data_IF_378014910079
#
_entry.id   IF_378014910079
#
_cell.length_a   1.000
_cell.length_b   1.000
_cell.length_c   1.000
_cell.angle_alpha   90.00
_cell.angle_beta   90.00
_cell.angle_gamma   90.00
#
_symmetry.space_group_name_H-M   'P 1'
#
loop_
_entity.id
_entity.type
_entity.pdbx_description
1 polymer ?
#
# COMPACT_ATOMS: atom_id res chain seq x y z
N UNK A 1 -38.49 9.36 9.39
CA UNK A 1 -38.93 9.47 7.85
C UNK A 1 -37.90 10.35 7.38
N UNK A 2 -36.93 9.28 7.01
CA UNK A 2 -35.68 9.87 6.29
C UNK A 2 -35.63 11.07 5.75
N UNK A 3 -34.56 12.02 6.31
CA UNK A 3 -33.80 13.06 5.78
C UNK A 3 -33.31 12.82 4.73
N UNK A 4 -33.66 12.44 3.14
CA UNK A 4 -32.90 13.18 1.98
C UNK A 4 -31.85 13.94 2.16
N UNK A 5 -30.59 13.86 1.54
CA UNK A 5 -29.68 14.97 1.18
C UNK A 5 -29.86 15.45 0.09
N UNK A 6 -30.40 16.72 0.66
CA UNK A 6 -30.79 17.48 -0.11
C UNK A 6 -29.19 18.32 -1.00
N UNK A 7 -28.75 18.09 -2.09
CA UNK A 7 -28.08 18.86 -2.74
C UNK A 7 -28.10 20.15 -3.07
N UNK A 8 -27.71 20.81 -2.87
CA UNK A 8 -27.83 22.74 -3.67
C UNK A 8 -27.98 22.33 -4.87
N UNK A 9 -29.17 23.15 -5.52
CA UNK A 9 -29.14 23.26 -6.98
C UNK A 9 -28.52 23.20 -7.99
N UNK A 10 -27.65 22.35 -9.08
CA UNK A 10 -27.34 22.31 -10.21
C UNK A 10 -26.99 23.65 -10.80
N UNK A 11 -27.50 24.98 -10.39
CA UNK A 11 -27.99 26.03 -11.25
C UNK A 11 -26.92 27.42 -10.44
N UNK A 12 -25.89 27.02 -10.51
CA UNK A 12 -24.71 28.28 -9.96
C UNK A 12 -24.45 28.72 -11.53
N UNK A 13 -24.73 29.95 -11.82
CA UNK A 13 -24.06 29.77 -13.70
C UNK A 13 -22.82 29.99 -13.59
N UNK A 14 -22.23 29.00 -13.66
CA UNK A 14 -20.80 29.85 -14.32
C UNK A 14 -20.96 31.01 -15.25
N UNK A 15 -20.10 32.13 -15.05
CA UNK A 15 -20.23 33.10 -16.17
C UNK A 15 -18.67 32.23 -17.13
N UNK A 16 -19.35 32.38 -18.57
CA UNK A 16 -18.75 32.41 -19.15
C UNK A 16 -17.31 33.10 -19.00
N UNK A 17 -16.37 33.25 -18.97
CA UNK A 17 -15.45 33.89 -18.90
C UNK A 17 -14.54 33.64 -20.46
N UNK A 18 -14.29 34.69 -21.24
CA UNK A 18 -14.04 34.74 -22.78
C UNK A 18 -13.17 34.07 -23.12
N UNK A 19 -13.62 33.80 -24.27
CA UNK A 19 -12.12 32.59 -25.50
C UNK A 19 -11.71 33.78 -25.54
N UNK A 20 -10.16 33.73 -24.87
CA UNK A 20 -8.91 34.13 -26.12
C UNK A 20 -8.58 33.19 -26.88
N UNK A 21 -8.75 33.42 -28.18
CA UNK A 21 -8.10 32.53 -29.16
C UNK A 21 -6.69 33.09 -29.25
N UNK A 22 -5.73 32.33 -28.59
CA UNK A 22 -4.38 32.14 -29.36
C UNK A 22 -4.18 30.69 -30.11
N UNK A 23 -4.11 31.15 -31.29
CA UNK A 23 -3.53 30.52 -32.47
C UNK A 23 -2.06 30.62 -32.14
N UNK A 24 -1.27 29.63 -31.62
CA UNK A 24 0.39 29.63 -32.13
C UNK A 24 0.73 28.42 -31.84
N UNK A 25 1.36 27.72 -32.33
CA UNK A 25 2.35 26.22 -32.23
C UNK A 25 2.10 24.86 -32.01
N UNK A 26 1.35 24.53 -32.99
CA UNK A 26 1.44 22.86 -33.64
C UNK A 26 2.18 22.69 -34.29
N UNK A 27 3.67 22.71 -33.49
CA UNK A 27 4.84 22.08 -34.33
C UNK A 27 6.21 22.12 -33.23
N UNK A 28 6.37 21.08 -32.53
CA UNK A 28 7.26 20.64 -32.36
C UNK A 28 7.17 19.04 -31.34
N UNK A 29 6.43 18.24 -31.99
CA UNK A 29 6.32 16.87 -31.59
C UNK A 29 6.77 15.64 -32.40
N UNK A 30 7.95 15.95 -32.46
CA UNK A 30 8.58 15.29 -33.90
C UNK A 30 10.48 14.93 -33.31
N UNK A 31 10.23 14.22 -32.26
CA UNK A 31 11.54 13.55 -32.40
C UNK A 31 11.67 12.79 -30.59
N UNK A 32 10.77 11.67 -30.67
CA UNK A 32 11.27 10.52 -29.70
C UNK A 32 11.72 9.41 -30.73
N UNK A 33 12.63 9.07 -30.51
CA UNK A 33 12.94 7.46 -31.43
C UNK A 33 12.19 6.22 -31.04
N UNK A 34 11.87 5.86 -31.58
CA UNK A 34 11.60 4.13 -30.94
C UNK A 34 12.41 3.43 -30.55
N UNK A 35 12.79 2.52 -29.27
CA UNK A 35 13.48 1.39 -28.90
C UNK A 35 12.76 0.48 -29.67
N UNK A 36 14.22 -0.15 -29.98
CA UNK A 36 13.29 -1.42 -30.53
C UNK A 36 13.52 -2.64 -29.90
N UNK A 37 11.98 -3.12 -29.76
CA UNK A 37 11.76 -4.50 -29.08
C UNK A 37 12.23 -5.43 -30.21
N UNK A 38 13.53 -5.75 -29.90
CA UNK A 38 13.70 -7.28 -31.26
C UNK A 38 12.42 -8.28 -30.47
N UNK A 39 11.76 -8.56 -31.58
CA UNK A 39 11.18 -9.54 -31.76
C UNK A 39 11.19 -10.82 -32.85
N UNK A 40 12.15 -11.60 -32.20
CA UNK A 40 12.76 -13.15 -32.25
C UNK A 40 11.34 -13.43 -32.94
N UNK A 41 11.41 -13.10 -34.81
CA UNK A 41 10.43 -14.52 -35.54
C UNK A 41 11.30 -15.63 -35.72
N UNK A 42 11.00 -16.85 -34.67
CA UNK A 42 11.01 -18.00 -35.73
C UNK A 42 9.88 -18.62 -36.65
N UNK A 43 11.11 -18.29 -37.58
CA UNK A 43 10.15 -18.72 -39.37
C UNK A 43 10.58 -20.18 -39.34
N UNK A 44 9.15 -20.82 -38.71
CA UNK A 44 9.09 -22.23 -39.24
C UNK A 44 8.64 -22.22 -40.65
N UNK A 45 9.61 -23.08 -41.70
CA UNK A 45 9.45 -23.31 -43.22
C UNK A 45 8.98 -24.60 -43.03
N UNK A 46 7.77 -25.02 -43.66
CA UNK A 46 7.13 -26.00 -43.73
C UNK A 46 7.20 -26.37 -45.06
N UNK A 47 8.18 -27.73 -45.46
CA UNK A 47 8.43 -27.84 -46.75
C UNK A 47 7.65 -29.61 -46.75
N UNK A 48 6.57 -29.51 -47.49
CA UNK A 48 6.35 -31.04 -47.77
C UNK A 48 6.78 -31.63 -48.50
N UNK A 49 7.23 -33.50 -48.59
CA UNK A 49 7.07 -33.86 -49.47
C UNK A 49 8.01 -34.92 -50.24
N UNK A 50 7.94 -36.46 -49.61
CA UNK A 50 8.68 -37.07 -51.20
C UNK A 50 9.78 -38.03 -50.27
N UNK A 51 9.54 -38.96 -50.07
CA UNK A 51 10.30 -40.12 -51.32
C UNK A 51 11.52 -41.20 -50.22
N UNK A 52 11.44 -42.15 -49.71
CA UNK A 52 12.46 -43.49 -49.10
C UNK A 52 13.89 -43.38 -49.84
N UNK A 53 14.76 -42.99 -49.01
CA UNK A 53 16.01 -44.13 -49.68
C UNK A 53 16.51 -44.39 -48.23
N UNK A 54 16.78 -45.71 -47.79
CA UNK A 54 17.49 -45.89 -46.48
C UNK A 54 18.80 -45.42 -46.60
N UNK A 55 19.47 -44.65 -45.61
CA UNK A 55 21.00 -44.54 -45.45
C UNK A 55 21.55 -44.83 -44.10
N UNK A 56 21.63 -45.91 -43.66
CA UNK A 56 22.09 -45.37 -42.16
C UNK A 56 23.28 -44.76 -42.10
N UNK A 57 22.92 -44.22 -40.92
CA UNK A 57 24.16 -42.95 -40.36
C UNK A 57 25.19 -43.56 -39.80
N UNK A 58 26.61 -43.37 -40.96
CA UNK A 58 27.78 -43.79 -39.80
C UNK A 58 28.06 -43.35 -39.27
N UNK A 59 27.84 -43.86 -37.65
CA UNK A 59 28.73 -43.88 -36.70
C UNK A 59 30.07 -44.17 -36.59
N UNK A 60 30.87 -43.58 -36.78
CA UNK A 60 32.85 -43.80 -36.63
C UNK A 60 32.95 -43.94 -35.04
N UNK A 61 32.89 -45.42 -35.12
CA UNK A 61 33.80 -46.06 -33.80
C UNK A 61 35.11 -45.58 -33.71
N UNK A 62 35.38 -44.56 -32.71
CA UNK A 62 36.76 -44.47 -32.49
C UNK A 62 37.36 -42.99 -31.70
N UNK A 63 36.54 -42.27 -30.77
CA UNK A 63 36.47 -41.18 -30.11
C UNK A 63 37.12 -42.00 -28.51
N UNK A 64 38.54 -41.75 -28.44
CA UNK A 64 39.23 -42.39 -27.16
C UNK A 64 38.60 -41.03 -26.14
N UNK A 65 38.01 -41.53 -25.60
CA UNK A 65 37.42 -40.16 -24.39
C UNK A 65 36.07 -40.17 -23.41
N UNK A 66 35.34 -41.30 -24.13
CA UNK A 66 33.83 -40.55 -23.72
C UNK A 66 33.92 -42.01 -22.07
N UNK A 67 34.73 -42.67 -22.09
CA UNK A 67 34.69 -43.77 -21.01
C UNK A 67 35.28 -42.77 -19.82
N UNK A 68 34.74 -41.65 -19.15
CA UNK A 68 35.36 -40.70 -18.21
C UNK A 68 34.20 -40.39 -17.32
N UNK A 69 33.54 -39.77 -18.15
CA UNK A 69 32.53 -39.04 -17.74
C UNK A 69 31.34 -39.65 -16.62
N UNK A 70 31.33 -41.02 -17.01
CA UNK A 70 30.20 -42.17 -16.04
C UNK A 70 30.27 -42.43 -14.46
N UNK A 71 31.69 -42.19 -13.86
CA UNK A 71 32.13 -42.63 -12.98
C UNK A 71 32.13 -41.19 -11.79
N UNK A 72 31.84 -41.61 -11.14
CA UNK A 72 30.96 -41.05 -9.24
C UNK A 72 30.56 -39.77 -9.25
N UNK A 73 29.18 -39.69 -9.96
CA UNK A 73 28.26 -39.31 -9.03
C UNK A 73 27.45 -40.82 -8.13
N UNK A 74 28.00 -40.38 -7.07
CA UNK A 74 27.00 -40.82 -5.68
C UNK A 74 25.18 -40.57 -5.95
N UNK A 75 25.08 -42.27 -6.04
CA UNK A 75 23.44 -42.28 -6.09
C UNK A 75 22.83 -41.14 -5.32
N UNK A 76 22.82 -39.66 -5.38
CA UNK A 76 21.39 -38.78 -5.06
C UNK A 76 20.34 -39.32 -3.75
N UNK A 77 20.69 -39.35 -3.29
CA UNK A 77 19.11 -39.71 -2.70
C UNK A 77 18.17 -39.91 -3.15
N UNK A 78 17.24 -40.61 -3.18
CA UNK A 78 15.14 -40.95 -3.85
C UNK A 78 14.71 -39.99 -2.59
N UNK A 79 14.52 -38.69 -3.15
CA UNK A 79 13.80 -38.18 -2.60
C UNK A 79 12.19 -38.49 -2.65
N UNK A 80 11.62 -39.36 -2.14
CA UNK A 80 10.74 -40.04 -1.84
C UNK A 80 9.46 -38.53 -1.78
N UNK A 81 7.89 -38.92 -2.16
CA UNK A 81 7.20 -38.32 -2.01
C UNK A 81 6.76 -37.82 -1.07
N UNK A 82 6.40 -36.45 -0.26
CA UNK A 82 5.12 -36.88 1.01
C UNK A 82 4.69 -38.01 0.55
N UNK A 83 4.18 -38.90 1.28
CA UNK A 83 2.39 -39.49 1.21
C UNK A 83 1.39 -38.73 1.16
N UNK A 84 -0.14 -39.13 0.32
CA UNK A 84 -1.13 -38.51 0.04
C UNK A 84 -0.99 -36.99 -0.43
N UNK A 85 0.07 -37.16 -1.53
CA UNK A 85 -0.20 -35.73 -2.37
C UNK A 85 -1.60 -35.54 -3.27
N UNK A 86 -2.66 -34.32 -3.46
CA UNK A 86 -3.48 -34.46 -3.81
C UNK A 86 -3.46 -34.33 -5.24
N UNK A 87 -4.30 -35.70 -5.65
CA UNK A 87 -4.12 -35.78 -7.41
C UNK A 87 -3.73 -34.20 -8.75
N UNK A 88 -2.76 -34.07 -8.94
CA UNK A 88 -2.59 -33.19 -9.75
C UNK A 88 -1.16 -32.04 -9.27
N UNK A 89 -0.96 -32.59 -7.86
CA UNK A 89 0.43 -32.11 -7.02
C UNK A 89 1.73 -32.81 -7.13
N UNK A 90 1.64 -33.84 -7.77
CA UNK A 90 2.00 -35.14 -8.26
C UNK A 90 3.40 -34.49 -9.32
N UNK A 91 2.85 -33.87 -10.56
CA UNK A 91 3.99 -33.39 -11.27
C UNK A 91 4.68 -32.40 -10.42
N UNK A 92 4.58 -31.90 -9.38
CA UNK A 92 5.35 -30.48 -9.15
C UNK A 92 6.45 -31.47 -8.11
N UNK A 93 6.13 -31.93 -7.52
CA UNK A 93 6.99 -33.04 -7.35
C UNK A 93 8.03 -33.35 -7.74
N UNK A 94 7.39 -34.48 -8.78
CA UNK A 94 7.99 -35.16 -10.02
C UNK A 94 8.77 -34.37 -10.62
N UNK A 95 8.85 -32.58 -11.03
CA UNK A 95 9.81 -31.77 -11.35
C UNK A 95 10.69 -31.72 -10.75
N UNK A 96 10.12 -31.33 -9.15
CA UNK A 96 11.48 -30.59 -8.68
C UNK A 96 12.78 -32.32 -8.39
N UNK A 97 11.91 -33.23 -8.33
CA UNK A 97 12.94 -34.70 -8.00
C UNK A 97 13.97 -34.76 -9.24
N UNK A 98 13.42 -34.71 -10.52
CA UNK A 98 14.04 -34.55 -11.86
C UNK A 98 15.01 -33.34 -11.66
N UNK A 99 14.78 -31.71 -11.49
CA UNK A 99 15.52 -31.03 -11.59
C UNK A 99 16.95 -30.82 -10.18
N UNK A 100 16.63 -31.07 -9.13
CA UNK A 100 17.53 -31.94 -7.96
C UNK A 100 18.32 -33.31 -8.34
N UNK A 101 18.36 -33.83 -9.52
CA UNK A 101 18.81 -35.18 -9.75
C UNK A 101 19.37 -34.45 -11.46
N UNK A 102 18.91 -34.07 -12.40
CA UNK A 102 19.39 -33.97 -13.79
C UNK A 102 20.23 -32.71 -14.19
N UNK A 103 19.65 -31.32 -13.30
CA UNK A 103 20.17 -29.86 -13.73
C UNK A 103 21.66 -30.24 -13.52
N UNK A 104 22.06 -29.17 -14.30
CA UNK A 104 23.73 -29.34 -14.43
C UNK A 104 24.49 -28.61 -13.55
N UNK A 105 23.76 -27.74 -12.98
CA UNK A 105 24.17 -26.83 -11.93
C UNK A 105 23.59 -27.27 -10.42
N UNK A 106 23.63 -28.31 -10.71
CA UNK A 106 22.35 -28.62 -8.99
C UNK A 106 23.03 -28.65 -7.82
N UNK A 107 24.57 -28.55 -7.95
CA UNK A 107 25.44 -27.93 -6.41
C UNK A 107 24.75 -26.97 -6.44
N UNK A 108 24.27 -25.72 -6.55
CA UNK A 108 24.32 -24.18 -6.46
C UNK A 108 22.69 -24.30 -6.63
N UNK A 109 21.49 -25.28 -6.69
CA UNK A 109 20.13 -24.91 -6.29
C UNK A 109 20.05 -24.64 -4.96
N UNK A 110 19.21 -23.41 -4.68
CA UNK A 110 18.56 -23.13 -3.32
C UNK A 110 17.47 -23.60 -3.35
N UNK A 111 17.10 -25.14 -2.57
CA UNK A 111 15.65 -25.85 -2.53
C UNK A 111 14.99 -24.62 -2.09
N UNK A 112 14.68 -23.75 -1.16
CA UNK A 112 13.74 -22.52 -0.84
C UNK A 112 13.26 -21.93 -1.72
N UNK A 113 13.94 -21.12 -2.58
CA UNK A 113 13.93 -20.75 -4.01
C UNK A 113 13.13 -20.93 -5.09
N UNK A 114 13.46 -22.67 -4.90
CA UNK A 114 12.36 -23.38 -5.82
C UNK A 114 11.36 -23.59 -5.36
N UNK A 115 10.93 -24.00 -4.11
CA UNK A 115 9.69 -23.85 -3.55
C UNK A 115 9.05 -22.63 -3.55
N UNK A 116 9.70 -21.00 -3.43
CA UNK A 116 9.20 -20.04 -3.48
C UNK A 116 8.50 -19.51 -5.12
N UNK A 117 9.62 -20.12 -5.39
CA UNK A 117 9.00 -20.04 -7.13
C UNK A 117 7.97 -20.61 -7.90
N UNK A 118 7.59 -22.24 -7.55
CA UNK A 118 6.52 -23.23 -7.13
C UNK A 118 5.33 -22.39 -6.35
N UNK A 119 5.16 -21.84 -5.38
CA UNK A 119 3.99 -21.03 -4.67
C UNK A 119 3.83 -19.74 -5.55
N UNK A 120 4.84 -18.76 -5.88
CA UNK A 120 4.24 -17.83 -6.86
C UNK A 120 3.41 -18.39 -8.02
N UNK A 121 4.25 -19.42 -8.89
CA UNK A 121 2.94 -20.04 -10.34
C UNK A 121 2.13 -20.37 -9.85
N UNK A 122 1.55 -21.21 -8.26
CA UNK A 122 0.34 -21.72 -8.08
C UNK A 122 -0.64 -20.57 -7.84
N UNK A 123 0.01 -19.60 -7.13
CA UNK A 123 -0.67 -17.86 -7.06
C UNK A 123 -1.28 -16.98 -8.16
N UNK A 124 0.01 -17.17 -9.08
CA UNK A 124 -0.23 -16.46 -10.44
C UNK A 124 -1.42 -17.18 -11.55
N UNK A 125 -1.32 -18.73 -11.17
CA UNK A 125 -2.88 -18.93 -11.77
C UNK A 125 -4.22 -19.55 -11.22
N UNK A 126 -4.34 -18.05 -10.31
CA UNK A 126 -5.31 -17.92 -9.79
C UNK A 126 -6.03 -16.86 -10.89
N UNK A 127 -4.85 -15.48 -11.15
CA UNK A 127 -5.81 -15.08 -12.16
C UNK A 127 -5.82 -13.54 -11.40
N UNK A 128 -5.72 -13.63 -9.98
CA UNK A 128 -6.11 -12.47 -9.54
C UNK A 128 -5.18 -11.93 -8.62
N UNK A 129 -5.09 -10.22 -8.93
CA UNK A 129 -4.12 -9.37 -8.60
C UNK A 129 -3.72 -9.03 -7.50
N UNK A 130 -4.41 -9.31 -6.44
CA UNK A 130 -4.44 -9.00 -5.18
C UNK A 130 -4.14 -10.34 -4.21
N UNK A 131 -3.58 -11.27 -4.94
CA UNK A 131 -3.36 -12.55 -4.33
C UNK A 131 -1.68 -12.80 -4.63
N UNK A 132 -1.17 -12.95 -3.58
CA UNK A 132 0.88 -13.01 -3.75
C UNK A 132 0.96 -13.60 -2.72
N UNK A 133 2.52 -14.07 -2.63
CA UNK A 133 3.13 -14.49 -2.04
C UNK A 133 4.14 -13.49 -1.12
N UNK A 134 3.99 -13.44 -0.08
CA UNK A 134 4.82 -12.58 0.69
C UNK A 134 6.30 -12.94 1.25
N UNK A 135 7.23 -12.10 1.39
CA UNK A 135 8.77 -13.36 1.70
C UNK A 135 8.57 -12.88 3.42
N UNK A 136 9.49 -13.99 4.09
CA UNK A 136 9.51 -13.59 5.25
C UNK A 136 9.95 -11.91 5.46
N UNK A 137 10.99 -11.16 5.41
CA UNK A 137 10.71 -9.88 5.86
C UNK A 137 9.47 -9.12 4.73
N UNK A 138 8.76 -9.81 4.27
CA UNK A 138 7.71 -8.70 3.34
C UNK A 138 6.49 -8.92 4.53
N UNK A 139 6.69 -10.19 4.97
CA UNK A 139 5.37 -10.69 6.11
C UNK A 139 5.63 -9.46 7.63
N UNK A 140 7.19 -9.78 7.81
CA UNK A 140 7.05 -8.64 9.06
C UNK A 140 6.64 -7.49 8.73
N UNK A 141 7.20 -6.48 7.68
CA UNK A 141 7.13 -5.93 7.23
C UNK A 141 5.64 -5.33 6.85
N UNK A 142 4.81 -5.90 6.55
CA UNK A 142 2.66 -5.90 6.35
C UNK A 142 2.66 -5.78 8.00
N UNK A 143 2.99 -7.08 8.93
CA UNK A 143 2.53 -6.38 10.04
C UNK A 143 2.46 -5.53 11.11
N UNK A 144 4.02 -5.03 10.72
CA UNK A 144 4.47 -3.91 11.74
C UNK A 144 3.32 -2.52 10.55
N UNK A 145 3.12 -2.15 9.70
CA UNK A 145 2.37 -1.87 8.61
C UNK A 145 0.79 -1.76 9.12
N UNK A 146 0.23 -2.79 9.62
CA UNK A 146 -1.13 -3.22 9.82
C UNK A 146 -1.30 -2.59 12.07
N UNK A 147 -0.04 -3.00 12.41
CA UNK A 147 0.04 -2.29 13.71
C UNK A 147 0.36 -0.50 13.93
N UNK A 148 0.96 0.10 12.97
CA UNK A 148 1.24 1.40 13.20
C UNK A 148 2.15 2.04 13.52
N UNK A 149 3.05 0.65 13.55
CA UNK A 149 4.26 1.34 14.00
C UNK A 149 5.63 0.36 13.27
N UNK A 150 6.86 0.80 13.51
CA UNK A 150 7.91 -0.16 12.86
C UNK A 150 8.94 0.25 14.00
N UNK A 151 9.71 -1.07 13.78
CA UNK A 151 11.02 -1.51 15.14
C UNK A 151 12.60 -0.49 13.89
N UNK A 152 12.86 0.24 14.28
CA UNK A 152 14.24 0.95 14.46
C UNK A 152 14.79 2.10 15.31
N UNK A 153 14.96 3.39 15.18
CA UNK A 153 15.56 3.98 15.91
C UNK A 153 14.37 5.48 16.44
N UNK A 154 13.79 5.74 15.17
CA UNK A 154 13.02 7.18 15.34
C UNK A 154 13.75 8.09 15.21
N UNK A 155 14.31 8.33 13.63
CA UNK A 155 15.04 9.35 13.09
C UNK A 155 14.45 9.75 11.56
N UNK A 156 14.08 10.58 11.15
CA UNK A 156 14.16 10.73 9.91
C UNK A 156 15.21 11.46 9.27
N UNK A 157 15.73 10.26 8.10
CA UNK A 157 16.64 10.71 7.57
C UNK A 157 16.96 11.74 6.17
N UNK A 158 17.66 12.00 5.26
CA UNK A 158 17.82 12.03 3.95
C UNK A 158 18.93 12.05 3.81
N UNK A 159 19.50 12.20 2.13
CA UNK A 159 20.99 12.53 1.63
C UNK A 159 21.55 14.33 2.15
N UNK A 160 22.68 14.48 2.27
CA UNK A 160 22.73 15.42 2.35
C UNK A 160 22.81 16.36 0.68
N UNK A 161 23.18 17.53 1.03
CA UNK A 161 22.90 18.96 -0.34
C UNK A 161 23.81 17.88 -1.64
N UNK A 162 24.95 17.41 -1.43
CA UNK A 162 25.55 17.07 -2.24
C UNK A 162 25.88 15.77 -2.78
N UNK A 163 24.43 14.77 -1.99
CA UNK A 163 24.12 13.45 -2.40
C UNK A 163 25.05 12.50 -1.63
N UNK A 164 26.45 12.89 -1.10
CA UNK A 164 27.45 12.12 -0.62
C UNK A 164 26.87 11.36 0.67
N UNK A 165 26.60 11.59 1.92
CA UNK A 165 26.07 11.15 3.27
C UNK A 165 24.89 11.42 3.47
N UNK A 166 24.36 10.70 4.18
CA UNK A 166 23.19 10.55 5.04
C UNK A 166 22.94 11.39 6.15
N UNK A 167 22.05 12.19 6.05
CA UNK A 167 21.54 13.30 7.30
C UNK A 167 20.60 12.95 8.27
N UNK A 168 20.55 13.28 9.37
CA UNK A 168 19.65 12.88 10.23
C UNK A 168 18.89 14.73 10.36
N UNK A 169 17.39 14.35 9.64
CA UNK A 169 16.31 16.00 9.68
C UNK A 169 16.22 16.05 10.60
N UNK A 170 15.74 15.15 11.53
CA UNK A 170 14.99 15.33 12.75
C UNK A 170 14.80 13.71 13.49
N UNK A 171 15.38 13.81 14.87
CA UNK A 171 15.23 12.95 15.50
C UNK A 171 13.27 12.39 15.86
N UNK A 172 12.41 11.80 15.92
CA UNK A 172 11.00 11.75 16.23
C UNK A 172 10.67 11.85 17.84
N UNK A 173 10.00 12.46 18.24
CA UNK A 173 10.23 12.69 19.83
C UNK A 173 9.81 11.49 20.68
N UNK A 174 10.10 11.15 21.45
CA UNK A 174 9.76 9.93 22.45
C UNK A 174 10.17 8.51 21.82
N UNK A 175 11.27 8.54 20.87
CA UNK A 175 11.76 7.69 20.63
C UNK A 175 13.48 7.28 21.09
N UNK A 176 14.42 6.08 20.66
CA UNK A 176 15.22 5.82 21.03
C UNK A 176 16.32 6.90 20.11
N UNK A 177 16.60 7.13 19.08
CA UNK A 177 17.24 8.55 18.89
C UNK A 177 16.95 9.83 19.11
N UNK A 178 15.89 9.81 19.45
CA UNK A 178 16.23 11.29 20.27
C UNK A 178 16.17 11.01 21.81
N UNK A 179 16.29 9.94 22.57
CA UNK A 179 16.50 9.55 24.03
C UNK A 179 18.26 9.13 23.81
N UNK A 180 18.67 8.19 22.80
CA UNK A 180 20.21 8.66 22.98
C UNK A 180 21.20 9.79 22.08
N UNK A 181 20.41 11.10 22.26
CA UNK A 181 20.90 12.79 21.96
C UNK A 181 20.86 13.18 20.05
N UNK A 182 20.58 11.90 19.52
CA UNK A 182 20.74 12.66 17.72
C UNK A 182 20.09 13.57 18.27
N UNK A 183 20.56 14.51 16.99
CA UNK A 183 20.45 15.81 16.34
C UNK A 183 20.53 16.03 15.13
N UNK A 184 18.94 16.95 14.84
CA UNK A 184 18.75 17.53 13.64
C UNK A 184 20.44 18.16 12.85
N UNK A 185 20.76 17.47 11.93
CA UNK A 185 22.22 17.80 11.39
C UNK A 185 22.99 17.16 11.43
N UNK A 186 23.18 15.94 12.19
CA UNK A 186 23.96 14.73 12.83
C UNK A 186 24.32 14.04 11.14
N UNK A 187 25.22 14.09 10.90
CA UNK A 187 25.88 13.57 9.43
C UNK A 187 26.55 11.96 9.98
N UNK A 188 25.70 10.87 9.39
CA UNK A 188 25.81 10.07 9.52
C UNK A 188 26.80 9.07 8.93
N UNK A 189 28.09 8.61 9.41
CA UNK A 189 29.19 8.42 8.43
C UNK A 189 29.63 7.09 8.19
N UNK A 190 28.92 5.98 9.40
CA UNK A 190 28.73 4.83 9.66
C UNK A 190 27.92 4.34 10.22
N UNK A 191 27.27 3.23 9.76
CA UNK A 191 26.30 2.15 10.59
C UNK A 191 26.66 0.98 10.86
N UNK A 192 26.81 0.51 12.05
CA UNK A 192 27.91 -0.86 12.68
C UNK A 192 29.14 -1.03 12.04
N UNK A 193 29.94 0.38 11.57
CA UNK A 193 31.13 0.49 11.03
C UNK A 193 31.40 0.44 9.54
N UNK A 194 30.06 0.27 9.01
CA UNK A 194 30.16 0.11 7.91
C UNK A 194 29.74 1.86 6.98
N UNK A 195 30.87 2.04 5.87
CA UNK A 195 30.72 3.50 5.84
C UNK A 195 29.64 3.99 4.23
N UNK A 196 28.71 4.98 5.56
CA UNK A 196 27.92 5.18 4.46
C UNK A 196 27.80 6.13 3.16
N UNK A 197 28.98 6.35 2.61
CA UNK A 197 29.40 7.05 1.36
C UNK A 197 28.77 6.38 0.23
N UNK A 198 27.97 7.56 -0.76
CA UNK A 198 27.30 7.21 -1.40
C UNK A 198 26.23 6.01 -1.54
N UNK A 199 25.82 5.40 -0.16
CA UNK A 199 24.45 5.15 -0.07
C UNK A 199 23.42 5.88 -0.48
N UNK A 200 22.09 5.40 -1.04
CA UNK A 200 20.36 5.73 -0.81
C UNK A 200 20.25 5.64 0.37
N UNK A 201 18.57 6.80 0.29
CA UNK A 201 18.25 6.89 1.99
C UNK A 201 17.53 5.28 2.23
N UNK A 202 17.68 4.61 1.44
CA UNK A 202 16.75 3.72 1.33
C UNK A 202 17.71 2.39 2.04
N UNK A 203 19.08 2.14 1.54
CA UNK A 203 20.25 1.69 2.21
C UNK A 203 20.37 1.66 3.11
N UNK A 204 20.11 3.08 4.14
CA UNK A 204 20.70 3.88 5.48
C UNK A 204 19.27 3.45 6.42
N UNK A 205 17.74 3.29 5.83
CA UNK A 205 17.05 2.55 6.54
C UNK A 205 17.10 1.49 6.65
N UNK A 206 17.25 0.44 5.88
CA UNK A 206 17.42 -1.50 5.79
C UNK A 206 18.75 -1.42 6.76
N UNK A 207 19.55 -0.94 6.90
CA UNK A 207 20.53 -1.31 7.88
C UNK A 207 20.17 -0.50 8.88
N UNK A 208 19.49 0.95 9.51
CA UNK A 208 19.36 1.21 10.40
C UNK A 208 18.32 0.50 11.29
N UNK A 209 17.11 0.36 10.45
CA UNK A 209 16.15 -0.73 11.07
C UNK A 209 16.54 -1.83 11.41
N UNK A 210 15.71 -2.71 12.30
CA UNK A 210 16.04 -3.97 12.56
C UNK A 210 15.32 -4.47 14.14
N UNK A 211 15.16 -5.72 14.47
CA UNK A 211 14.40 -6.09 15.54
C UNK A 211 14.62 -5.21 16.63
N UNK A 212 12.95 -4.72 17.61
CA UNK A 212 13.34 -4.07 18.55
C UNK A 212 14.39 -4.38 20.32
N UNK A 213 14.99 -4.22 20.58
CA UNK A 213 16.35 -4.24 21.36
C UNK A 213 17.49 -4.92 20.99
N UNK A 214 17.86 -4.46 19.69
CA UNK A 214 19.13 -4.86 18.92
C UNK A 214 19.51 -3.53 19.45
N UNK A 215 20.96 -4.03 19.22
CA UNK A 215 21.85 -2.08 19.05
C UNK A 215 22.04 -1.46 17.86
N UNK A 216 22.75 -0.67 17.34
CA UNK A 216 23.09 -0.17 16.09
C UNK A 216 23.73 1.07 16.37
N UNK A 217 25.13 0.77 16.16
CA UNK A 217 25.66 1.86 16.30
C UNK A 217 26.19 2.77 15.39
N UNK A 218 25.85 4.11 15.30
CA UNK A 218 26.04 5.17 14.35
C UNK A 218 27.26 6.16 14.77
N UNK A 219 27.76 6.05 13.73
CA UNK A 219 29.15 7.01 13.51
C UNK A 219 28.92 8.52 13.16
N UNK A 220 28.44 9.88 13.74
CA UNK A 220 28.26 10.78 13.03
C UNK A 220 28.96 11.74 13.33
N UNK A 221 29.13 12.57 12.62
CA UNK A 221 29.54 13.84 12.70
C UNK A 221 28.58 14.76 12.68
N UNK A 222 28.82 15.74 14.27
CA UNK A 222 27.75 16.90 14.59
C UNK A 222 28.54 18.24 13.92
N UNK A 223 27.39 19.17 13.63
CA UNK A 223 27.85 20.69 13.39
C UNK A 223 28.19 21.08 14.49
N UNK A 224 29.29 22.10 14.30
CA UNK A 224 30.50 22.51 15.52
C UNK A 224 31.39 22.01 16.36
N UNK A 225 31.09 20.59 15.87
CA UNK A 225 32.26 19.03 16.39
C UNK A 225 33.23 18.99 15.98
N UNK A 226 34.56 18.86 16.21
CA UNK A 226 35.43 18.59 15.33
C UNK A 226 36.31 16.54 15.24
N UNK A 227 35.18 15.87 16.24
CA UNK A 227 35.28 14.71 16.63
C UNK A 227 34.38 13.78 15.98
N UNK A 228 34.41 12.86 15.69
CA UNK A 228 33.48 11.76 15.37
C UNK A 228 32.66 11.53 16.50
N UNK A 229 31.60 11.06 16.52
CA UNK A 229 30.85 10.68 17.83
C UNK A 229 30.43 9.19 17.33
N UNK A 230 30.55 8.07 18.10
CA UNK A 230 30.22 6.88 18.23
C UNK A 230 28.67 6.75 19.21
N UNK A 231 27.38 6.59 18.67
CA UNK A 231 26.02 6.65 19.41
C UNK A 231 25.82 5.37 18.73
N UNK A 232 25.83 4.48 20.29
CA UNK A 232 24.94 2.94 20.58
C UNK A 232 23.47 3.15 20.39
N UNK A 233 22.87 2.85 19.77
CA UNK A 233 21.13 3.40 20.15
C UNK A 233 20.65 1.39 19.75
N UNK A 234 19.64 1.83 20.93
CA UNK A 234 18.89 0.05 21.27
C UNK A 234 17.71 0.29 20.26
N UNK A 235 17.43 0.08 19.45
CA UNK A 235 16.67 -0.37 18.32
C UNK A 235 15.05 -0.32 19.28
N UNK A 236 13.75 0.09 19.01
CA UNK A 236 12.13 0.03 19.39
C UNK A 236 11.28 0.44 18.66
N UNK A 237 10.67 -0.01 19.16
CA UNK A 237 9.04 0.44 18.32
C UNK A 237 8.65 2.00 18.30
N UNK A 238 8.35 2.47 16.86
CA UNK A 238 8.71 3.69 16.65
C UNK A 238 6.89 3.82 16.22
N UNK A 239 6.03 4.39 17.03
CA UNK A 239 4.70 4.95 16.51
C UNK A 239 4.66 5.82 15.28
N UNK A 240 3.95 5.32 14.23
CA UNK A 240 3.48 6.35 12.90
C UNK A 240 2.15 6.59 12.87
N UNK A 241 2.39 8.19 12.96
CA UNK A 241 0.49 8.39 13.08
C UNK A 241 0.08 7.83 11.74
N UNK A 242 -1.26 7.66 11.91
CA UNK A 242 -2.04 7.28 10.60
C UNK A 242 -3.66 8.51 10.55
N UNK A 243 -3.35 9.64 11.24
CA UNK A 243 -4.22 10.41 11.43
C UNK A 243 -4.00 11.84 11.46
N UNK A 244 -3.97 12.50 11.06
CA UNK A 244 -3.61 13.84 11.40
C UNK A 244 -4.55 15.10 10.91
N UNK A 245 -4.60 16.17 11.72
CA UNK A 245 -5.10 17.15 11.89
C UNK A 245 -4.96 18.61 11.37
N UNK A 246 -5.42 19.21 10.69
CA UNK A 246 -5.28 20.75 10.15
C UNK A 246 -6.73 21.20 10.48
N UNK A 247 -7.04 22.70 10.99
CA UNK A 247 -7.73 23.73 11.17
C UNK A 247 -7.49 24.32 10.21
N UNK A 248 -9.03 24.75 9.93
CA UNK A 248 -9.25 25.70 8.41
C UNK A 248 -9.10 26.98 9.32
N UNK A 249 -9.41 26.88 10.97
CA UNK A 249 -9.87 28.48 11.53
C UNK A 249 -8.40 28.46 12.55
N UNK A 250 -7.77 29.82 12.82
CA UNK A 250 -6.85 29.80 13.74
C UNK A 250 -6.94 30.05 15.35
N UNK A 251 -8.18 30.25 15.40
CA UNK A 251 -9.25 30.51 16.72
C UNK A 251 -9.27 31.82 17.25
N UNK A 252 -8.84 32.62 16.36
CA UNK A 252 -8.72 34.25 16.63
C UNK A 252 -9.85 35.06 16.23
N UNK A 253 -11.05 33.95 15.47
CA UNK A 253 -12.61 34.36 15.52
C UNK A 253 -12.34 35.03 14.39
N UNK A 254 -11.69 35.00 13.31
CA UNK A 254 -12.09 35.72 11.81
C UNK A 254 -13.16 35.17 11.24
N UNK A 255 -14.01 36.26 10.86
CA UNK A 255 -15.11 35.54 10.44
C UNK A 255 -15.23 35.09 8.72
N UNK A 256 -13.75 35.03 8.29
CA UNK A 256 -13.79 34.71 7.06
C UNK A 256 -13.03 33.22 6.76
N UNK A 257 -12.33 32.88 8.19
CA UNK A 257 -11.99 31.56 8.09
C UNK A 257 -13.15 30.59 8.03
N UNK A 258 -12.54 29.56 7.09
CA UNK A 258 -14.03 28.15 8.01
C UNK A 258 -14.03 27.99 8.96
N UNK A 259 -15.04 27.38 9.83
CA UNK A 259 -15.04 26.79 11.42
C UNK A 259 -15.02 25.41 11.37
N UNK A 260 -14.22 25.06 9.88
CA UNK A 260 -13.84 23.14 10.47
C UNK A 260 -12.78 23.07 9.94
N UNK A 261 -12.38 21.72 10.65
CA UNK A 261 -11.23 20.67 11.07
C UNK A 261 -11.20 19.49 9.50
N UNK A 262 -10.26 19.82 9.05
CA UNK A 262 -9.58 18.60 8.52
C UNK A 262 -8.81 17.82 9.18
N UNK A 263 -9.46 16.00 9.03
CA UNK A 263 -9.11 15.20 9.47
C UNK A 263 -8.28 14.01 8.42
N UNK A 264 -7.13 13.84 8.14
CA UNK A 264 -6.53 13.37 6.81
C UNK A 264 -6.31 11.96 8.04
N UNK A 265 -6.47 10.46 7.38
CA UNK A 265 -6.59 9.33 7.50
C UNK A 265 -5.77 9.27 6.60
N UNK A 266 -4.27 8.29 6.52
CA UNK A 266 -3.48 7.83 5.27
C UNK A 266 -3.49 6.57 5.49
N UNK A 267 -4.22 5.97 6.04
CA UNK A 267 -3.68 4.20 6.38
C UNK A 267 -5.02 3.41 7.41
N UNK A 268 -5.77 2.50 7.39
CA UNK A 268 -6.25 1.62 8.90
C UNK A 268 -5.62 1.43 9.58
N UNK A 269 -4.45 1.37 10.65
CA UNK A 269 -4.31 0.39 11.16
C UNK A 269 -5.02 0.41 12.75
N UNK A 270 -3.99 -0.79 13.65
CA UNK A 270 -4.77 -0.45 14.88
C UNK A 270 -4.72 0.16 15.63
N UNK A 271 -4.00 1.32 15.42
CA UNK A 271 -4.19 2.40 16.17
C UNK A 271 -5.01 3.91 15.25
N UNK A 272 -5.53 3.70 14.70
CA UNK A 272 -6.44 4.50 13.46
C UNK A 272 -7.18 5.30 14.44
N UNK A 273 -8.40 4.33 14.99
CA UNK A 273 -9.49 4.33 15.58
C UNK A 273 -8.92 4.99 17.08
N UNK A 274 -8.06 5.08 18.08
CA UNK A 274 -7.86 5.43 19.27
C UNK A 274 -7.05 7.26 18.70
N UNK A 275 -6.63 7.24 17.36
CA UNK A 275 -6.08 8.56 17.53
C UNK A 275 -6.91 9.24 16.32
N UNK A 276 -7.86 8.74 15.95
CA UNK A 276 -9.43 9.60 14.93
C UNK A 276 -10.26 9.82 16.30
N UNK A 277 -10.23 9.52 17.45
CA UNK A 277 -11.54 9.64 18.82
C UNK A 277 -10.49 11.15 19.34
N UNK A 278 -9.16 11.08 19.59
CA UNK A 278 -7.91 11.77 20.38
C UNK A 278 -8.60 13.40 19.25
N UNK A 279 -8.26 12.93 17.99
CA UNK A 279 -7.98 14.21 17.21
C UNK A 279 -9.53 15.31 16.92
N UNK A 280 -10.91 14.04 16.87
CA UNK A 280 -12.11 14.06 16.98
C UNK A 280 -12.51 15.29 18.60
N UNK A 281 -11.84 14.72 19.48
CA UNK A 281 -12.06 15.83 20.76
C UNK A 281 -11.48 16.78 21.04
N UNK A 282 -9.88 16.90 19.80
CA UNK A 282 -9.41 18.06 20.06
C UNK A 282 -10.35 19.32 19.06
N UNK A 283 -10.85 18.46 18.00
CA UNK A 283 -11.68 19.29 16.85
C UNK A 283 -12.69 20.02 17.87
N UNK A 284 -13.55 19.49 19.01
CA UNK A 284 -14.44 19.86 19.48
C UNK A 284 -13.81 20.66 20.64
N UNK A 285 -13.14 20.93 21.03
CA UNK A 285 -12.26 22.33 21.89
C UNK A 285 -11.73 23.17 21.27
N UNK A 286 -11.72 22.87 20.21
CA UNK A 286 -11.16 24.15 19.25
C UNK A 286 -13.04 24.65 18.82
N UNK A 287 -13.49 24.13 19.01
CA UNK A 287 -15.11 23.98 18.72
C UNK A 287 -15.42 24.22 17.20
N UNK A 288 -14.44 23.09 16.39
CA UNK A 288 -14.90 22.97 14.88
C UNK A 288 -16.57 23.00 14.82
N UNK A 289 -17.38 23.59 13.81
CA UNK A 289 -18.43 23.52 13.20
C UNK A 289 -19.17 22.65 12.16
N UNK A 290 -17.73 21.29 11.73
CA UNK A 290 -17.45 20.70 11.12
C UNK A 290 -16.79 20.09 10.86
N UNK A 291 -16.59 18.69 10.02
CA UNK A 291 -15.37 17.85 9.75
C UNK A 291 -15.47 17.48 8.24
N UNK A 292 -13.80 18.03 7.23
CA UNK A 292 -13.84 17.57 6.80
C UNK A 292 -12.54 15.77 6.46
N UNK A 293 -12.97 15.21 6.71
CA UNK A 293 -12.57 13.61 6.15
C UNK A 293 -11.72 13.54 4.86
N UNK A 294 -10.67 13.21 4.90
CA UNK A 294 -9.98 12.83 3.98
C UNK A 294 -9.35 11.68 3.73
N UNK A 295 -9.68 10.85 3.18
CA UNK A 295 -8.80 9.40 2.42
C UNK A 295 -8.47 9.65 1.36
N UNK A 296 -8.34 10.69 0.79
CA UNK A 296 -7.89 11.04 -0.62
C UNK A 296 -6.20 10.00 -0.52
N UNK A 297 -5.66 9.18 -1.60
CA UNK A 297 -4.61 8.63 -1.11
C UNK A 297 -4.74 7.79 -0.55
N UNK A 298 -5.27 6.90 0.09
CA UNK A 298 -5.50 5.97 1.17
C UNK A 298 -5.53 5.03 0.91
N UNK A 299 -4.34 3.79 0.75
CA UNK A 299 -5.09 2.31 -0.10
C UNK A 299 -6.01 1.54 0.35
N UNK A 300 -6.30 2.11 2.43
CA UNK A 300 -6.90 1.00 2.95
C UNK A 300 -6.16 0.74 3.88
N UNK A 301 -6.54 -0.61 4.41
CA UNK A 301 -5.77 -1.64 5.84
C UNK A 301 -6.85 -2.09 6.28
N UNK A 302 -6.22 -2.44 7.66
CA UNK A 302 -7.39 -3.07 8.70
C UNK A 302 -9.06 -3.02 8.42
N UNK A 303 -9.44 -3.82 8.29
CA UNK A 303 -10.97 -3.97 8.34
C UNK A 303 -11.91 -3.47 9.25
N UNK A 304 -11.22 -4.59 10.88
CA UNK A 304 -11.67 -3.94 12.06
C UNK A 304 -11.19 -2.71 12.17
N UNK A 305 -10.25 -2.10 12.49
CA UNK A 305 -9.78 -0.69 12.33
C UNK A 305 -11.08 0.19 11.47
N UNK A 306 -11.23 -0.07 9.94
CA UNK A 306 -12.04 0.53 9.31
C UNK A 306 -13.59 0.78 9.76
N UNK A 307 -14.20 -0.36 10.44
CA UNK A 307 -15.27 -0.52 11.00
C UNK A 307 -15.56 0.46 11.98
N UNK A 308 -14.76 0.16 12.74
CA UNK A 308 -14.17 1.37 14.12
C UNK A 308 -14.09 2.96 13.93
N UNK A 309 -13.76 3.09 12.92
CA UNK A 309 -13.36 4.84 12.30
C UNK A 309 -14.73 5.00 11.98
N UNK A 310 -15.58 3.94 10.93
CA UNK A 310 -16.79 4.45 10.70
C UNK A 310 -17.79 4.22 11.85
N UNK A 311 -17.73 3.96 13.01
CA UNK A 311 -18.63 3.32 14.52
C UNK A 311 -17.97 5.16 15.18
N UNK A 312 -16.99 5.90 14.68
CA UNK A 312 -17.11 6.93 15.50
C UNK A 312 -18.05 8.19 14.66
N UNK A 313 -18.81 8.03 13.55
CA UNK A 313 -19.64 8.93 13.11
C UNK A 313 -21.09 7.57 12.41
N UNK A 314 -21.16 6.73 12.69
CA UNK A 314 -22.49 6.11 12.80
C UNK A 314 -22.66 5.47 14.19
N UNK A 315 -24.06 5.72 14.77
CA UNK A 315 -23.90 4.94 15.78
C UNK A 315 -25.07 3.90 16.10
N UNK A 316 -25.35 2.95 15.08
CA UNK A 316 -25.74 2.20 14.53
C UNK A 316 -25.63 1.62 13.25
N UNK A 317 -26.36 0.11 13.03
CA UNK A 317 -26.21 -0.59 11.85
C UNK A 317 -25.05 -1.17 11.04
N UNK A 318 -25.12 -0.92 9.61
CA UNK A 318 -24.57 -2.00 8.58
C UNK A 318 -23.04 -0.78 8.56
N UNK A 319 -21.90 -1.18 8.61
CA UNK A 319 -20.87 -0.50 7.92
C UNK A 319 -20.41 -1.08 6.50
N UNK A 320 -20.47 -2.44 6.69
CA UNK A 320 -20.13 -3.12 5.45
C UNK A 320 -20.63 -4.92 5.83
N UNK A 321 -20.47 -5.72 4.36
CA UNK A 321 -20.81 -7.07 4.80
C UNK A 321 -19.85 -7.44 3.79
N UNK A 322 -19.13 -8.86 3.91
CA UNK A 322 -18.29 -9.66 2.79
C UNK A 322 -18.76 -10.94 2.53
N UNK A 323 -19.00 -11.50 1.47
CA UNK A 323 -19.46 -12.90 1.18
C UNK A 323 -18.36 -13.35 0.67
N UNK A 324 -18.10 -14.19 1.42
CA UNK A 324 -16.51 -15.54 1.16
C UNK A 324 -16.97 -16.36 0.11
N UNK A 325 -15.95 -17.40 -0.96
CA UNK A 325 -16.01 -18.07 -1.52
C UNK A 325 -16.99 -19.47 -1.68
N UNK A 326 -17.89 -19.60 -0.48
CA UNK A 326 -18.73 -20.59 0.07
C UNK A 326 -19.77 -20.00 -0.21
N UNK A 327 -20.30 -18.26 -0.35
CA UNK A 327 -21.40 -17.94 -0.44
C UNK A 327 -22.14 -17.81 1.24
N UNK A 328 -20.96 -17.49 2.29
CA UNK A 328 -21.39 -17.46 3.08
C UNK A 328 -21.08 -15.72 3.87
N UNK A 329 -22.35 -15.04 4.08
CA UNK A 329 -22.25 -13.70 4.53
C UNK A 329 -21.63 -13.53 5.93
N UNK A 330 -20.85 -12.36 5.97
CA UNK A 330 -20.36 -11.98 7.58
C UNK A 330 -20.66 -10.65 7.55
N UNK A 331 -21.52 -10.17 8.49
CA UNK A 331 -21.93 -8.96 8.31
C UNK A 331 -21.05 -8.00 9.71
N UNK A 332 -20.70 -6.58 9.65
CA UNK A 332 -19.74 -5.79 9.87
C UNK A 332 -20.61 -4.92 10.59
N UNK A 333 -21.38 -4.68 11.35
CA UNK A 333 -22.35 -3.53 11.97
C UNK A 333 -21.25 -2.39 12.51
N UNK A 334 -21.36 -1.22 12.77
CA UNK A 334 -21.26 -0.20 13.74
C UNK A 334 -21.15 -0.49 15.39
N UNK A 335 -20.10 -0.02 16.29
CA UNK A 335 -20.64 -0.11 17.39
C UNK A 335 -21.20 1.03 17.73
N UNK A 336 -22.23 1.29 19.00
CA UNK A 336 -23.05 2.28 19.02
C UNK A 336 -22.00 3.53 20.06
N UNK A 337 -22.04 4.56 20.35
CA UNK A 337 -21.24 5.84 20.77
C UNK A 337 -20.29 6.26 20.68
N UNK A 338 -20.59 6.70 19.16
CA UNK A 338 -18.92 7.10 18.02
C UNK A 338 -18.92 9.13 18.80
N UNK A 339 -17.60 9.50 18.41
CA UNK A 339 -17.69 10.77 19.48
C UNK A 339 -17.89 11.83 18.16
N UNK A 340 -18.43 11.08 17.12
CA UNK A 340 -18.64 12.66 16.12
C UNK A 340 -20.39 12.19 15.48
N UNK A 341 -20.86 12.08 16.44
CA UNK A 341 -22.65 11.55 15.79
C UNK A 341 -23.43 12.60 14.70
N UNK A 342 -22.92 13.90 15.53
CA UNK A 342 -23.55 15.25 15.40
C UNK A 342 -23.06 16.22 14.59
N UNK A 343 -21.40 15.95 14.04
CA UNK A 343 -20.86 17.31 13.79
C UNK A 343 -21.13 17.15 12.28
N UNK A 344 -21.75 17.82 11.59
CA UNK A 344 -21.28 18.43 10.03
C UNK A 344 -20.33 17.92 9.01
N UNK A 345 -20.29 16.73 8.41
CA UNK A 345 -19.57 16.07 7.75
C UNK A 345 -19.56 16.06 6.37
N UNK A 346 -18.35 15.58 5.58
CA UNK A 346 -18.13 15.64 4.57
C UNK A 346 -16.39 14.94 3.99
N UNK A 347 -16.94 13.74 2.92
CA UNK A 347 -15.45 12.99 3.00
C UNK A 347 -14.93 13.48 1.67
N UNK A 348 -13.42 13.49 1.66
CA UNK A 348 -12.88 13.49 0.49
C UNK A 348 -12.19 12.20 -0.21
N UNK A 349 -12.65 11.52 -1.08
CA UNK A 349 -11.96 10.78 -1.95
C UNK A 349 -11.18 10.88 -3.44
N UNK A 350 -10.40 10.29 -3.86
CA UNK A 350 -10.11 10.05 -4.84
C UNK A 350 -9.43 8.73 -5.54
N UNK A 351 -9.06 8.72 -6.99
CA UNK A 351 -8.61 7.44 -7.30
C UNK A 351 -8.04 6.44 -6.75
N UNK A 352 -7.38 6.89 -5.86
CA UNK A 352 -6.28 5.83 -4.97
C UNK A 352 -6.51 5.70 -3.41
N UNK A 353 -8.12 6.18 -3.06
CA UNK A 353 -8.72 5.63 -2.16
C UNK A 353 -9.52 3.76 -2.32
N UNK A 354 -8.96 3.15 -1.41
CA UNK A 354 -8.77 1.99 -1.72
C UNK A 354 -9.41 1.27 -0.63
N UNK A 355 -9.62 -0.29 -0.87
CA UNK A 355 -10.33 -0.83 0.24
C UNK A 355 -11.01 -0.45 1.53
N UNK A 356 -10.58 -0.35 3.05
CA UNK A 356 -11.12 -0.02 3.94
C UNK A 356 -11.77 1.34 3.84
N UNK A 357 -11.01 2.47 2.83
CA UNK A 357 -11.51 3.89 2.34
C UNK A 357 -12.81 3.68 1.51
N UNK A 358 -12.89 2.56 0.85
CA UNK A 358 -14.36 2.72 0.32
C UNK A 358 -15.23 1.86 1.04
N UNK A 359 -14.53 1.10 1.56
CA UNK A 359 -15.81 0.87 2.75
C UNK A 359 -16.36 1.83 3.68
N UNK A 360 -15.58 2.40 4.33
CA UNK A 360 -15.88 4.01 5.16
C UNK A 360 -16.58 4.83 4.23
N UNK A 361 -16.39 5.38 2.83
CA UNK A 361 -16.72 6.03 2.30
C UNK A 361 -18.47 5.74 1.86
N UNK A 362 -18.38 4.71 1.40
CA UNK A 362 -19.69 3.58 1.10
C UNK A 362 -20.74 3.69 2.19
N UNK A 363 -20.22 2.99 3.47
CA UNK A 363 -20.66 3.14 4.81
C UNK A 363 -21.48 4.38 4.82
N UNK A 364 -20.70 5.85 5.07
CA UNK A 364 -21.07 7.24 5.21
C UNK A 364 -22.39 7.39 4.18
N UNK A 365 -21.81 7.15 2.95
CA UNK A 365 -22.91 7.44 1.75
C UNK A 365 -24.49 6.45 1.84
N UNK A 366 -24.03 5.13 1.69
CA UNK A 366 -25.05 4.42 1.97
C UNK A 366 -26.05 4.62 3.32
N UNK A 367 -25.78 5.21 4.17
CA UNK A 367 -26.67 5.65 6.11
C UNK A 367 -26.94 7.42 5.21
N UNK A 368 -26.82 8.14 4.47
CA UNK A 368 -27.04 9.54 4.81
C UNK A 368 -26.13 10.21 5.79
N UNK A 369 -25.16 10.06 5.86
CA UNK A 369 -24.18 10.19 6.92
C UNK A 369 -23.28 11.92 6.43
N UNK A 370 -22.62 11.26 5.81
CA UNK A 370 -22.12 12.23 4.75
C UNK A 370 -22.07 12.53 3.49
N UNK A 371 -21.54 13.35 2.85
CA UNK A 371 -21.68 13.59 1.46
C UNK A 371 -20.54 13.06 0.77
N UNK A 372 -20.03 12.35 -0.14
CA UNK A 372 -18.70 12.01 -1.05
C UNK A 372 -18.12 12.90 -1.79
N UNK A 373 -17.51 13.37 -1.35
CA UNK A 373 -16.70 14.61 -2.79
C UNK A 373 -15.19 13.97 -3.30
N UNK A 374 -15.22 13.76 -4.41
CA UNK A 374 -13.40 13.71 -5.21
C UNK A 374 -13.67 13.15 -6.50
N UNK A 375 -13.57 12.27 -6.52
CA UNK A 375 -13.49 11.50 -8.00
C UNK A 375 -13.82 9.86 -7.97
N UNK A 376 -14.31 9.51 -8.87
CA UNK A 376 -14.40 7.45 -7.99
C UNK A 376 -13.41 6.67 -7.72
N UNK A 377 -13.53 6.25 -6.64
CA UNK A 377 -12.73 5.28 -5.82
C UNK A 377 -11.83 4.42 -6.94
N UNK A 378 -10.70 3.43 -6.30
CA UNK A 378 -9.85 3.04 -6.80
C UNK A 378 -10.89 1.26 -7.28
N UNK A 379 -11.88 0.82 -6.52
CA UNK A 379 -12.54 -0.71 -6.69
C UNK A 379 -11.96 -1.78 -6.45
N UNK A 380 -11.37 -1.40 -5.04
CA UNK A 380 -11.01 -2.58 -4.82
C UNK A 380 -11.64 -3.38 -3.84
N UNK A 381 -12.73 -3.76 -3.86
CA UNK A 381 -13.77 -5.07 -3.27
C UNK A 381 -13.45 -6.15 -2.77
N UNK A 382 -11.96 -6.94 -3.07
CA UNK A 382 -11.60 -8.00 -2.65
C UNK A 382 -11.45 -8.12 -1.05
N UNK A 383 -11.68 -9.15 -0.27
CA UNK A 383 -11.52 -8.98 1.32
C UNK A 383 -9.91 -9.98 1.11
N UNK A 384 -8.79 -9.64 1.78
CA UNK A 384 -7.59 -9.99 1.45
C UNK A 384 -7.63 -10.56 3.12
N UNK A 385 -6.59 -11.80 3.32
CA UNK A 385 -5.99 -12.24 4.86
C UNK A 385 -4.74 -12.17 4.80
N UNK A 386 -4.13 -12.13 5.03
CA UNK A 386 -2.15 -12.39 5.09
C UNK A 386 -2.35 -14.10 6.37
N UNK A 387 -2.02 -15.07 5.26
CA UNK A 387 -1.59 -15.99 6.26
C UNK A 387 -0.20 -16.37 6.16
N UNK A 388 0.42 -16.85 7.17
CA UNK A 388 1.85 -17.77 7.56
C UNK A 388 1.77 -18.98 7.09
N UNK A 389 3.11 -19.06 6.36
CA UNK A 389 3.51 -20.65 6.54
C UNK A 389 4.32 -20.77 6.97
N UNK A 390 4.04 -22.19 6.92
CA UNK A 390 5.19 -22.88 8.16
C UNK A 390 6.60 -22.26 8.19
N UNK A 391 7.68 -22.46 9.50
CA UNK A 391 8.90 -23.17 9.22
C UNK A 391 9.37 -21.70 8.93
N UNK A 392 9.17 -20.04 9.53
CA UNK A 392 9.53 -18.81 8.53
C UNK A 392 9.45 -18.45 7.40
N UNK A 393 9.12 -19.48 6.58
CA UNK A 393 8.98 -19.56 4.46
C UNK A 393 8.00 -18.12 4.26
N UNK A 394 7.70 -17.24 5.00
CA UNK A 394 7.04 -16.17 4.84
C UNK A 394 5.91 -16.04 5.08
N UNK A 395 4.89 -15.72 4.19
CA UNK A 395 3.29 -16.11 4.00
C UNK A 395 2.32 -15.63 2.64
N UNK A 396 1.28 -15.78 2.42
CA UNK A 396 0.67 -15.75 1.22
C UNK A 396 -0.51 -14.55 1.87
N UNK A 397 -1.46 -13.12 0.63
CA UNK A 397 -1.81 -12.80 0.92
C UNK A 397 -2.81 -13.21 -0.12
N UNK A 398 -3.74 -13.49 0.16
CA UNK A 398 -5.28 -14.39 -0.34
C UNK A 398 -6.55 -13.90 -0.41
N UNK A 399 -6.64 -13.39 -1.45
CA UNK A 399 -8.44 -13.09 -1.76
C UNK A 399 -9.26 -14.27 -1.19
N UNK A 400 -10.21 -13.98 0.11
CA UNK A 400 -11.22 -14.76 0.67
C UNK A 400 -13.00 -14.59 0.19
N UNK A 401 -12.86 -12.90 -0.50
CA UNK A 401 -14.27 -12.77 0.12
C UNK A 401 -14.17 -11.52 -0.99
N UNK A 402 -15.48 -11.19 -1.13
CA UNK A 402 -15.83 -9.90 -1.79
C UNK A 402 -16.25 -8.76 -0.26
N UNK A 403 -16.36 -7.39 -0.54
CA UNK A 403 -16.97 -6.31 -0.15
C UNK A 403 -18.12 -6.06 -0.41
N UNK A 404 -19.12 -5.64 0.27
CA UNK A 404 -20.32 -4.74 -0.19
C UNK A 404 -21.07 -3.87 0.63
N UNK A 405 -21.10 -2.77 0.09
CA UNK A 405 -21.88 -1.11 0.52
C UNK A 405 -22.60 -2.33 1.63
N UNK A 406 -23.68 -1.56 2.84
CA UNK A 406 -25.06 -1.22 3.35
C UNK A 406 -25.96 -1.48 2.92
N UNK A 407 -26.11 -1.11 1.29
CA UNK A 407 -27.31 -0.86 0.47
C UNK A 407 -27.25 -2.15 -0.51
N UNK A 408 -25.67 -3.27 -0.68
CA UNK A 408 -25.70 -3.96 -1.02
C UNK A 408 -24.96 -4.14 -2.30
N UNK A 409 -24.58 -3.09 -2.95
CA UNK A 409 -23.31 -2.43 -3.92
C UNK A 409 -22.28 -3.31 -3.82
N UNK A 410 -21.74 -3.71 -4.90
CA UNK A 410 -20.33 -4.68 -4.76
C UNK A 410 -19.22 -3.46 -4.75
N UNK A 411 -18.23 -3.41 -4.21
CA UNK A 411 -17.28 -2.53 -4.15
C UNK A 411 -16.15 -2.94 -5.72
N UNK A 412 -16.16 -4.03 -5.47
CA UNK A 412 -14.91 -4.69 -6.71
C UNK A 412 -15.55 -4.62 -8.39
N UNK A 413 -14.33 -3.58 -8.85
CA UNK A 413 -13.61 -3.14 -9.96
C UNK A 413 -15.05 -1.52 -10.04
N UNK A 414 -16.36 -1.31 -9.48
CA UNK A 414 -16.74 -0.31 -9.64
C UNK A 414 -16.71 0.84 -8.40
N UNK A 415 -16.00 0.36 -7.11
CA UNK A 415 -15.85 1.49 -6.35
C UNK A 415 -16.77 2.35 -5.57
N UNK A 416 -16.62 3.22 -5.03
CA UNK A 416 -17.74 4.24 -5.07
C UNK A 416 -17.56 5.60 -6.12
N UNK A 417 -18.89 5.92 -6.07
CA UNK A 417 -19.14 6.74 -7.20
C UNK A 417 -19.20 8.20 -6.23
N UNK A 418 -18.39 9.16 -5.78
CA UNK A 418 -18.76 10.36 -5.07
C UNK A 418 -20.40 11.14 -5.45
N UNK A 419 -20.80 12.04 -4.56
CA UNK A 419 -22.48 12.31 -5.03
C UNK A 419 -21.44 13.97 -5.52
N UNK A 420 -20.78 14.23 -5.04
CA UNK A 420 -20.27 15.44 -6.32
C UNK A 420 -18.53 15.21 -6.75
N UNK A 421 -18.70 14.90 -7.94
CA UNK A 421 -17.62 14.32 -8.71
C UNK A 421 -17.03 15.64 -8.78
N UNK A 422 -15.49 16.11 -8.20
CA UNK A 422 -14.77 17.02 -8.81
C UNK A 422 -13.22 16.29 -9.25
N UNK A 423 -12.72 16.76 -10.49
CA UNK A 423 -10.99 16.80 -10.86
C UNK A 423 -10.54 17.19 -10.39
N UNK A 424 -9.63 16.84 -10.01
CA UNK A 424 -8.47 17.48 -9.18
C UNK A 424 -6.84 17.76 -10.41
N UNK A 425 -6.82 18.56 -10.98
CA UNK A 425 -5.75 18.57 -12.04
C UNK A 425 -4.75 18.54 -11.27
N UNK A 426 -3.21 17.68 -11.98
CA UNK A 426 -2.41 17.35 -10.83
C UNK A 426 -1.28 19.08 -10.94
N UNK A 427 -1.58 19.90 -11.85
CA UNK A 427 -1.33 21.13 -11.80
C UNK A 427 -1.95 22.16 -11.36
N UNK A 428 -2.91 21.88 -10.21
CA UNK A 428 -4.22 22.41 -10.11
C UNK A 428 -3.11 23.44 -8.93
N UNK A 429 -3.50 24.64 -8.84
CA UNK A 429 -2.93 25.84 -7.92
C UNK A 429 -3.73 25.98 -6.58
N UNK A 430 -5.40 25.84 -6.75
CA UNK A 430 -6.36 25.18 -5.74
C UNK A 430 -6.64 23.97 -5.46
N UNK A 431 -7.25 23.68 -4.08
CA UNK A 431 -7.52 22.32 -3.89
C UNK A 431 -9.20 22.32 -4.59
N UNK A 432 -9.74 21.99 -5.29
CA UNK A 432 -10.95 22.74 -5.86
C UNK A 432 -11.81 21.63 -5.01
N UNK A 433 -11.15 20.71 -4.81
CA UNK A 433 -12.21 19.35 -3.85
C UNK A 433 -12.39 19.65 -2.51
N UNK A 434 -11.29 20.49 -2.16
CA UNK A 434 -11.08 20.78 -0.63
C UNK A 434 -12.19 22.03 -0.41
N UNK A 435 -12.61 23.14 -1.78
CA UNK A 435 -13.40 24.35 -1.75
C UNK A 435 -14.83 23.82 -1.52
N UNK A 436 -15.24 22.65 -2.48
CA UNK A 436 -16.70 21.91 -2.20
C UNK A 436 -17.10 21.26 -1.43
N UNK A 437 -16.03 20.98 -0.91
CA UNK A 437 -16.11 20.49 0.78
C UNK A 437 -16.85 21.82 1.73
N UNK A 438 -15.68 22.59 1.68
CA UNK A 438 -15.99 23.64 2.58
C UNK A 438 -17.55 24.56 2.19
N UNK A 439 -17.85 24.84 0.95
CA UNK A 439 -19.20 25.01 0.17
C UNK A 439 -20.50 24.12 0.66
N UNK A 440 -20.09 22.27 0.91
CA UNK A 440 -21.12 21.53 1.04
C UNK A 440 -21.50 21.34 2.95
N UNK A 441 -20.24 22.07 3.38
CA UNK A 441 -20.81 22.20 5.17
C UNK A 441 -21.44 23.65 5.40
N UNK A 442 -21.03 24.46 4.45
CA UNK A 442 -21.73 25.70 4.69
C UNK A 442 -23.04 25.25 4.25
N UNK A 443 -23.53 25.28 3.30
CA UNK A 443 -25.34 24.75 3.16
C UNK A 443 -25.57 24.10 4.25
N UNK A 444 -25.02 22.68 4.45
CA UNK A 444 -25.43 21.51 5.78
C UNK A 444 -25.32 23.10 6.92
N UNK A 445 -24.87 23.53 7.55
CA UNK A 445 -25.08 24.31 8.86
C UNK A 445 -26.44 25.48 8.37
N UNK A 446 -26.34 25.84 7.11
CA UNK A 446 -27.42 26.82 7.10
C UNK A 446 -29.16 26.23 7.06
N UNK A 447 -28.79 25.17 6.50
CA UNK A 447 -30.03 24.14 7.14
C UNK A 447 -30.42 24.16 7.98
N UNK A 448 -29.57 23.67 9.08
CA UNK A 448 -29.74 23.78 10.66
C UNK A 448 -30.42 24.69 11.27
N UNK A 449 -29.36 25.87 10.91
CA UNK A 449 -30.57 27.03 11.46
C UNK A 449 -31.73 27.96 11.27
N UNK A 450 -32.49 27.26 10.08
CA UNK A 450 -33.43 27.36 9.40
C UNK A 450 -34.48 26.74 9.93
N UNK A 451 -34.32 25.58 10.81
CA UNK A 451 -35.33 24.68 11.12
C UNK A 451 -35.22 24.73 12.43
#
# INVERSE_FOLDING_TARGET
>A
MPSAFLLPPASATYRRVNKVKSKVMLNSLKRWHPVIVGAFIVLVVACGGGDEESGTPFFEEDAPGRDRLIATASPLPVIDSPGDLPDGLEPIWETFAIIAREYVEREDIDPEELARGAIRGMLEALDDPYTSYVTPQGFERQLESFQGDFEGIGAQIDNTPDGQRIIVVAPIPDTPAERAGIKSGDIILAVDGDDTSGWSVIDAVNRIRGEGGTPVDLTIQRLGESDTIIVTIIRGTIPTASVFRRDLHDGDGNPEDPPYTIIRITQFTERTPEELRAVIEDAKEVKSEGIILDVRSNPGGLLESTVDVAAEFLDDGLVTYEINGRGVRRDWPADPGGSALDIPLVVLVDGFSASGSEVLAAALQDRDRAAIIGTQTFGKGSVNILRDLKEDDGGIYLTIGRWYTPNGGLIEGDGVVPDVTIELPFDAEVDLQLEAAIEQLNFQLSIVQVG
#
